data_IF_200643613262
#
_entry.id   IF_200643613262
#
_cell.length_a   1.000
_cell.length_b   1.000
_cell.length_c   1.000
_cell.angle_alpha   90.00
_cell.angle_beta   90.00
_cell.angle_gamma   90.00
#
_symmetry.space_group_name_H-M   'P 1'
#
loop_
_entity.id
_entity.type
_entity.pdbx_description
1 polymer ?
#
# COMPACT_ATOMS: atom_id res chain seq x y z
N UNK A 1 -24.87 -19.31 -10.98
CA UNK A 1 -23.62 -19.70 -11.59
C UNK A 1 -23.27 -19.08 -12.79
N UNK A 2 -22.72 -18.77 -13.46
CA UNK A 2 -22.27 -18.50 -15.13
C UNK A 2 -22.26 -19.37 -15.67
N UNK A 3 -23.28 -20.08 -16.66
CA UNK A 3 -23.26 -21.58 -17.25
C UNK A 3 -21.89 -20.87 -18.42
N UNK A 4 -21.38 -19.98 -18.68
CA UNK A 4 -20.52 -19.66 -19.41
C UNK A 4 -19.17 -20.39 -19.06
N UNK A 5 -18.92 -20.33 -18.21
CA UNK A 5 -17.76 -20.77 -17.16
C UNK A 5 -17.99 -22.03 -17.06
N UNK A 6 -18.72 -23.03 -17.47
CA UNK A 6 -18.99 -24.32 -16.71
C UNK A 6 -17.87 -25.24 -17.40
N UNK A 7 -17.72 -25.15 -18.36
CA UNK A 7 -17.00 -26.00 -19.41
C UNK A 7 -15.14 -25.69 -18.72
N UNK A 8 -15.00 -24.83 -18.70
CA UNK A 8 -13.63 -24.50 -18.21
C UNK A 8 -13.11 -24.97 -16.89
N UNK A 9 -14.44 -24.99 -15.78
CA UNK A 9 -14.02 -25.70 -14.68
C UNK A 9 -14.34 -27.17 -14.34
N UNK A 10 -15.12 -27.68 -15.66
CA UNK A 10 -15.36 -29.27 -15.14
C UNK A 10 -13.90 -29.68 -16.19
N UNK A 11 -12.85 -29.07 -17.10
CA UNK A 11 -11.82 -29.19 -17.83
C UNK A 11 -10.80 -29.02 -16.73
N UNK A 12 -10.82 -28.50 -15.70
CA UNK A 12 -10.11 -28.01 -14.08
C UNK A 12 -9.03 -26.62 -15.05
N UNK A 13 -9.38 -25.99 -15.77
CA UNK A 13 -8.64 -24.91 -16.48
C UNK A 13 -9.17 -23.51 -15.73
N UNK A 14 -9.95 -23.45 -15.15
CA UNK A 14 -10.37 -22.77 -13.68
C UNK A 14 -11.45 -23.04 -12.63
N UNK A 15 -10.36 -22.39 -11.70
CA UNK A 15 -10.89 -22.80 -10.29
C UNK A 15 -11.21 -21.93 -9.76
N UNK A 16 -12.23 -22.10 -8.29
CA UNK A 16 -12.56 -21.19 -7.88
C UNK A 16 -11.94 -21.23 -6.38
N UNK A 17 -11.21 -20.74 -5.60
CA UNK A 17 -10.77 -20.80 -4.86
C UNK A 17 -12.11 -20.72 -3.33
N UNK A 18 -11.44 -21.29 -2.19
CA UNK A 18 -12.22 -21.64 -1.05
C UNK A 18 -11.89 -19.79 -0.65
N UNK A 19 -13.27 -19.50 0.18
CA UNK A 19 -13.19 -17.90 0.62
C UNK A 19 -12.02 -18.17 2.08
N UNK A 20 -10.90 -17.32 2.15
CA UNK A 20 -10.46 -17.16 3.14
C UNK A 20 -10.89 -16.49 3.90
N UNK A 21 -10.40 -16.94 5.59
CA UNK A 21 -11.25 -16.41 6.78
C UNK A 21 -10.64 -16.03 7.55
N UNK A 22 -8.88 -16.38 7.34
CA UNK A 22 -7.82 -15.74 7.87
C UNK A 22 -6.89 -15.00 7.14
N UNK A 23 -5.87 -14.19 7.41
CA UNK A 23 -4.81 -13.33 7.09
C UNK A 23 -4.12 -14.50 5.87
N UNK A 24 -3.52 -15.36 6.42
CA UNK A 24 -2.53 -17.01 6.43
C UNK A 24 -3.07 -17.46 5.34
N UNK A 25 -4.50 -18.21 5.14
CA UNK A 25 -5.43 -18.51 4.09
C UNK A 25 -5.53 -17.78 3.28
N UNK A 26 -5.39 -16.60 2.90
CA UNK A 26 -5.00 -15.31 1.55
C UNK A 26 -3.92 -16.05 1.19
N UNK A 27 -2.70 -15.77 2.08
CA UNK A 27 -1.62 -15.44 1.49
C UNK A 27 -1.32 -17.14 1.02
N UNK A 28 -1.92 -18.34 1.65
CA UNK A 28 -1.36 -19.63 0.50
C UNK A 28 -2.05 -19.68 -0.85
N UNK A 29 -3.59 -18.45 -0.97
CA UNK A 29 -4.31 -18.62 -2.18
C UNK A 29 -3.29 -17.85 -3.01
N UNK A 30 -2.55 -17.13 -2.51
CA UNK A 30 -1.90 -15.94 -3.38
C UNK A 30 -0.60 -16.69 -3.94
N UNK A 31 0.11 -17.39 -2.94
CA UNK A 31 1.49 -17.89 -2.85
C UNK A 31 1.19 -19.02 -4.03
N UNK A 32 0.23 -19.61 -4.10
CA UNK A 32 -0.16 -20.94 -5.15
C UNK A 32 0.02 -20.44 -6.85
N UNK A 33 -0.03 -19.15 -6.60
CA UNK A 33 -0.20 -18.60 -8.00
C UNK A 33 1.24 -17.97 -8.83
N UNK A 34 1.65 -18.37 -9.65
CA UNK A 34 2.77 -18.28 -10.93
C UNK A 34 2.73 -16.08 -10.85
N UNK A 35 1.61 -15.98 -11.32
CA UNK A 35 1.25 -14.50 -11.64
C UNK A 35 0.14 -14.29 -11.18
N UNK A 36 -0.33 -12.79 -10.69
CA UNK A 36 -1.54 -12.40 -10.30
C UNK A 36 -2.20 -11.43 -11.31
N UNK A 37 -3.52 -11.81 -11.62
CA UNK A 37 -4.50 -10.30 -12.49
C UNK A 37 -5.09 -9.96 -11.62
N UNK A 38 -5.37 -8.22 -12.08
CA UNK A 38 -6.23 -7.64 -10.79
C UNK A 38 -6.52 -6.27 -10.65
N UNK A 39 -7.49 -5.87 -10.57
CA UNK A 39 -7.86 -4.63 -10.61
C UNK A 39 -8.08 -3.83 -9.48
N UNK A 40 -7.78 -4.52 -8.28
CA UNK A 40 -8.05 -3.91 -7.17
C UNK A 40 -6.56 -3.73 -6.45
N UNK A 41 -6.26 -2.35 -6.06
CA UNK A 41 -5.29 -1.67 -5.65
C UNK A 41 -4.51 -2.81 -4.45
N UNK A 42 -5.41 -3.37 -3.65
CA UNK A 42 -4.95 -3.94 -2.25
C UNK A 42 -4.11 -5.51 -3.10
N UNK A 43 -5.00 -5.87 -3.96
CA UNK A 43 -4.89 -7.43 -4.13
C UNK A 43 -3.16 -7.27 -5.10
N UNK A 44 -2.82 -6.42 -5.78
CA UNK A 44 -1.78 -5.31 -6.34
C UNK A 44 -0.69 -5.58 -5.64
N UNK A 45 -0.90 -4.81 -4.55
CA UNK A 45 -0.06 -4.32 -3.45
C UNK A 45 0.43 -5.50 -2.86
N UNK A 46 -0.75 -6.53 -2.11
CA UNK A 46 -0.08 -7.65 -1.43
C UNK A 46 0.73 -8.63 -2.37
N UNK A 47 0.16 -8.70 -3.82
CA UNK A 47 0.81 -9.68 -4.85
C UNK A 47 2.28 -9.04 -4.76
N UNK A 48 2.97 -7.79 -4.83
CA UNK A 48 3.80 -7.10 -5.03
C UNK A 48 4.97 -7.45 -3.21
N UNK A 49 3.97 -6.82 -2.78
CA UNK A 49 4.83 -7.02 -1.16
C UNK A 49 5.05 -8.73 -0.73
N UNK A 50 5.25 -9.70 -1.63
CA UNK A 50 4.86 -11.04 -1.75
C UNK A 50 6.04 -11.54 -2.65
N UNK A 51 6.17 -10.71 -3.33
CA UNK A 51 7.09 -10.82 -4.47
C UNK A 51 6.23 -11.57 -6.00
N UNK A 52 5.02 -11.99 -5.72
CA UNK A 52 4.27 -12.71 -6.98
C UNK A 52 4.41 -11.60 -8.14
N UNK A 53 4.54 -12.02 -9.18
CA UNK A 53 4.88 -10.95 -10.26
C UNK A 53 3.23 -10.80 -10.67
N UNK A 54 2.66 -9.85 -10.89
CA UNK A 54 1.64 -9.13 -11.15
C UNK A 54 1.37 -8.11 -12.57
N UNK A 55 0.12 -8.42 -13.03
CA UNK A 55 -0.68 -7.42 -14.14
C UNK A 55 -1.74 -6.67 -13.62
N UNK A 56 -1.39 -4.92 -13.66
CA UNK A 56 -2.88 -4.37 -13.19
C UNK A 56 -3.65 -4.08 -14.60
N UNK A 57 -5.17 -3.75 -14.26
CA UNK A 57 -5.44 -3.17 -14.80
C UNK A 57 -6.37 -1.54 -14.74
N UNK A 58 -6.60 -1.12 -15.86
CA UNK A 58 -6.70 0.02 -16.17
C UNK A 58 -8.16 0.47 -15.41
N UNK A 59 -8.31 0.71 -14.19
CA UNK A 59 -10.08 0.56 -13.98
C UNK A 59 -10.07 2.33 -12.52
N UNK A 60 -8.63 2.41 -12.17
CA UNK A 60 -8.61 3.33 -11.55
C UNK A 60 -7.40 4.32 -11.15
N UNK A 61 -6.79 5.47 -10.96
CA UNK A 61 -5.42 6.10 -11.20
C UNK A 61 -5.17 5.94 -9.76
N UNK A 62 -5.10 5.50 -8.74
CA UNK A 62 -4.32 5.08 -7.55
C UNK A 62 -3.51 3.29 -8.11
N UNK A 63 -3.85 2.67 -8.70
CA UNK A 63 -3.86 1.01 -9.72
C UNK A 63 -2.56 2.20 -10.50
N UNK A 64 -2.94 2.62 -11.29
CA UNK A 64 -1.66 3.40 -12.37
C UNK A 64 -0.14 3.74 -11.40
N UNK A 65 -1.14 5.14 -10.43
CA UNK A 65 -0.04 5.46 -9.52
C UNK A 65 1.06 4.40 -8.56
N UNK A 66 0.32 3.35 -8.17
CA UNK A 66 1.19 2.33 -7.58
C UNK A 66 2.09 1.62 -8.66
N UNK A 67 1.89 1.06 -9.81
CA UNK A 67 2.42 0.40 -10.38
C UNK A 67 3.36 1.44 -10.89
N UNK A 68 3.50 2.70 -10.98
CA UNK A 68 4.77 3.78 -11.60
C UNK A 68 5.54 3.73 -10.27
N UNK A 69 5.20 3.29 -9.08
CA UNK A 69 6.07 4.30 -8.08
C UNK A 69 6.50 3.01 -7.75
N UNK A 70 6.37 1.70 -8.13
CA UNK A 70 7.44 0.27 -8.03
C UNK A 70 7.74 -0.10 -9.07
N UNK A 71 8.20 1.09 -10.39
CA UNK A 71 8.80 0.42 -11.61
C UNK A 71 8.36 -0.42 -12.43
N UNK A 72 6.49 -0.79 -11.92
CA UNK A 72 5.92 -2.03 -13.23
C UNK A 72 5.22 -1.62 -14.11
N UNK A 73 4.58 -0.14 -14.33
CA UNK A 73 3.94 0.29 -15.64
C UNK A 73 4.10 -0.27 -16.66
N UNK A 74 4.75 -1.15 -17.25
CA UNK A 74 4.73 -2.04 -18.49
C UNK A 74 4.06 -3.27 -18.14
N UNK A 75 3.47 -3.63 -17.21
CA UNK A 75 2.41 -4.51 -16.52
C UNK A 75 1.20 -3.79 -16.38
N UNK A 76 0.86 -2.82 -16.84
CA UNK A 76 -0.08 -2.18 -16.16
C UNK A 76 -1.24 -2.24 -17.60
N UNK A 77 -1.95 -2.83 -17.68
CA UNK A 77 -2.66 -3.04 -19.03
C UNK A 77 -4.55 -2.08 -18.98
N UNK A 78 -3.82 -0.88 -19.69
CA UNK A 78 -5.16 0.37 -19.68
C UNK A 78 -5.35 0.86 -21.42
N UNK A 79 -6.47 1.20 -21.32
CA UNK A 79 -6.84 1.98 -22.49
C UNK A 79 -7.11 0.96 -23.94
N UNK A 80 -7.30 1.58 -25.04
CA UNK A 80 -8.24 0.83 -26.31
C UNK A 80 -7.70 -0.24 -26.49
N UNK A 81 -6.60 -0.43 -26.71
CA UNK A 81 -5.19 -1.65 -26.81
C UNK A 81 -5.56 -2.68 -25.91
N UNK A 82 -6.35 -2.65 -24.94
CA UNK A 82 -6.41 -3.64 -23.80
C UNK A 82 -7.19 -4.94 -23.94
N UNK A 83 -6.48 -6.13 -24.96
CA UNK A 83 -7.39 -6.77 -25.51
C UNK A 83 -7.08 -8.65 -24.81
N UNK A 84 -7.80 -9.06 -24.60
CA UNK A 84 -7.50 -10.44 -23.83
C UNK A 84 -6.16 -11.28 -23.96
N UNK A 85 -5.99 -11.04 -25.29
CA UNK A 85 -4.51 -11.46 -25.87
C UNK A 85 -3.46 -11.10 -25.57
N UNK A 86 -3.41 -9.56 -25.26
CA UNK A 86 -2.69 -8.55 -24.81
C UNK A 86 -2.50 -8.68 -22.98
N UNK A 87 -3.57 -8.74 -22.67
CA UNK A 87 -3.46 -9.45 -21.05
C UNK A 87 -2.86 -10.65 -21.05
N UNK A 88 -3.43 -11.88 -22.05
CA UNK A 88 -2.15 -13.20 -21.94
C UNK A 88 -1.09 -13.07 -22.33
N UNK A 89 -0.50 -11.89 -22.95
CA UNK A 89 1.05 -11.97 -23.13
C UNK A 89 1.60 -11.20 -21.96
N UNK A 90 0.81 -9.63 -21.58
CA UNK A 90 1.37 -9.71 -20.23
C UNK A 90 1.76 -10.34 -18.80
N UNK A 91 0.69 -11.38 -19.20
CA UNK A 91 0.95 -12.34 -17.69
C UNK A 91 1.96 -12.96 -18.30
N UNK A 92 1.93 -13.85 -18.98
CA UNK A 92 3.34 -14.60 -19.97
C UNK A 92 4.76 -14.00 -19.39
N UNK A 93 4.83 -12.42 -20.03
CA UNK A 93 5.82 -11.41 -19.53
C UNK A 93 5.90 -11.41 -18.30
N UNK A 94 4.98 -11.14 -17.20
CA UNK A 94 5.21 -10.89 -16.15
C UNK A 94 6.02 -12.53 -15.33
N UNK A 95 5.49 -12.89 -15.77
CA UNK A 95 5.76 -14.70 -14.56
C UNK A 95 7.11 -14.89 -15.51
N UNK A 96 7.56 -14.65 -16.39
CA UNK A 96 9.00 -15.45 -17.12
C UNK A 96 9.74 -14.17 -16.41
N UNK A 97 9.43 -12.96 -16.34
CA UNK A 97 10.30 -11.78 -15.93
C UNK A 97 11.09 -11.46 -14.65
N UNK A 98 9.64 -11.70 -13.77
CA UNK A 98 9.81 -11.56 -12.01
C UNK A 98 9.43 -10.36 -11.50
N UNK A 99 9.92 -9.87 -10.28
CA UNK A 99 9.92 -8.87 -10.27
C UNK A 99 11.44 -8.88 -9.46
N UNK A 100 11.92 -7.59 -9.76
CA UNK A 100 13.27 -7.43 -9.51
C UNK A 100 13.47 -7.34 -8.04
N UNK A 101 14.09 -7.94 -7.53
CA UNK A 101 14.02 -8.56 -6.27
C UNK A 101 15.03 -7.02 -5.47
N UNK A 102 15.94 -6.13 -5.73
CA UNK A 102 16.56 -4.95 -5.66
C UNK A 102 15.63 -4.27 -5.46
N UNK A 103 14.87 -3.98 -6.43
CA UNK A 103 13.69 -2.38 -6.73
C UNK A 103 12.38 -3.39 -5.47
N UNK A 104 11.75 -4.41 -5.38
CA UNK A 104 11.08 -5.14 -4.19
C UNK A 104 11.65 -4.86 -3.04
N UNK A 105 12.91 -5.12 -2.86
CA UNK A 105 13.85 -4.95 -1.79
C UNK A 105 13.46 -3.42 -1.21
N UNK A 106 13.87 -2.19 -2.23
CA UNK A 106 14.03 -0.84 -1.97
C UNK A 106 12.27 -0.38 -1.40
N UNK A 107 11.71 -0.68 -2.47
CA UNK A 107 9.93 -0.40 -2.26
C UNK A 107 9.81 -1.14 -0.94
N UNK A 108 9.94 -2.03 -0.24
CA UNK A 108 9.27 -2.59 0.98
C UNK A 108 10.59 -1.96 2.12
N UNK A 109 11.26 -1.24 1.96
CA UNK A 109 12.28 -0.73 3.05
C UNK A 109 11.71 0.83 2.88
N UNK A 110 11.50 1.03 1.83
CA UNK A 110 10.58 2.58 2.20
C UNK A 110 9.82 2.79 2.51
N UNK A 111 9.10 1.89 1.91
CA UNK A 111 7.22 1.92 3.09
C UNK A 111 7.73 1.49 4.50
N UNK A 112 8.53 0.75 4.86
CA UNK A 112 8.36 0.40 6.15
C UNK A 112 9.42 1.70 6.95
N UNK A 113 10.34 2.63 6.41
CA UNK A 113 10.75 4.11 6.63
C UNK A 113 9.67 4.81 6.71
N UNK A 114 9.28 4.98 5.78
CA UNK A 114 7.85 6.07 5.99
C UNK A 114 6.74 6.00 6.91
N UNK A 115 6.43 4.52 7.63
CA UNK A 115 5.62 4.07 8.78
C UNK A 115 6.59 4.17 9.74
N UNK A 116 7.76 4.42 10.08
CA UNK A 116 8.64 4.30 11.46
C UNK A 116 8.47 6.19 11.35
N UNK A 117 8.85 6.91 10.38
CA UNK A 117 8.99 8.38 10.59
C UNK A 117 7.66 8.60 10.92
N UNK A 118 6.61 8.35 10.58
CA UNK A 118 5.25 8.53 10.90
C UNK A 118 5.01 8.32 12.47
N UNK A 119 5.53 7.20 12.82
CA UNK A 119 5.10 7.02 14.29
C UNK A 119 6.08 7.68 15.37
N UNK A 120 7.11 7.90 14.50
CA UNK A 120 8.45 9.22 15.46
C UNK A 120 7.70 10.36 15.63
N UNK A 121 7.05 10.61 14.59
CA UNK A 121 6.24 12.25 14.41
C UNK A 121 4.97 12.11 15.29
N UNK A 122 4.41 10.72 15.51
CA UNK A 122 3.06 10.98 16.36
C UNK A 122 3.47 11.31 18.01
N UNK A 123 4.65 10.09 18.18
CA UNK A 123 4.90 9.82 19.04
C UNK A 123 6.08 11.57 19.91
N UNK A 124 6.52 11.86 19.12
CA UNK A 124 7.17 13.36 19.82
C UNK A 124 5.93 14.63 20.16
N UNK A 125 4.82 14.00 18.78
CA UNK A 125 3.45 15.34 19.12
C UNK A 125 2.56 15.10 20.66
N UNK A 126 2.52 14.02 20.94
CA UNK A 126 1.96 13.29 22.06
C UNK A 126 2.90 13.58 23.60
N UNK A 127 4.70 13.47 23.22
CA UNK A 127 5.05 14.06 24.07
C UNK A 127 5.45 15.47 24.42
N UNK A 128 4.96 16.73 23.14
CA UNK A 128 4.96 17.75 23.27
C UNK A 128 3.84 18.47 23.95
N UNK A 129 2.68 17.48 24.19
CA UNK A 129 1.38 18.32 24.46
C UNK A 129 0.79 17.84 26.04
N UNK A 130 1.96 17.03 26.78
CA UNK A 130 2.05 16.79 27.93
C UNK A 130 2.63 17.21 29.19
N UNK A 131 3.65 18.88 29.18
CA UNK A 131 3.84 19.85 29.98
C UNK A 131 2.94 20.88 30.28
N UNK A 132 2.46 20.57 31.72
CA UNK A 132 1.78 21.19 32.45
C UNK A 132 2.38 23.03 32.09
N UNK A 133 1.78 23.94 31.95
CA UNK A 133 1.88 24.83 31.91
C UNK A 133 2.23 25.51 33.46
N UNK A 134 3.84 24.94 33.96
CA UNK A 134 4.08 25.68 35.31
C UNK A 134 3.96 27.34 35.51
N UNK A 135 2.73 27.68 36.50
CA UNK A 135 2.46 28.51 37.04
C UNK A 135 3.94 28.89 37.55
N UNK A 136 4.50 30.50 37.80
CA UNK A 136 5.09 31.41 38.55
C UNK A 136 5.95 32.15 37.35
N UNK A 137 5.35 33.47 37.11
CA UNK A 137 5.69 34.52 37.56
C UNK A 137 4.69 35.71 37.38
N UNK A 138 3.75 35.78 38.48
CA UNK A 138 3.74 36.90 38.97
C UNK A 138 4.40 38.09 39.13
N UNK A 139 4.70 39.32 38.46
CA UNK A 139 5.62 40.20 38.76
C UNK A 139 4.61 40.71 40.04
N UNK A 140 4.89 40.82 41.13
CA UNK A 140 4.14 41.88 42.41
C UNK A 140 4.80 43.20 42.26
N UNK A 141 3.82 43.81 41.37
CA UNK A 141 4.19 45.42 41.85
C UNK A 141 3.38 45.52 43.30
N UNK A 142 4.31 46.41 44.11
CA UNK A 142 3.82 46.89 45.05
C UNK A 142 5.46 48.11 45.18
N UNK A 143 4.97 49.24 45.10
CA UNK A 143 4.62 50.38 45.56
C UNK A 143 5.21 51.60 46.86
N UNK A 144 5.53 52.48 46.95
CA UNK A 144 5.43 54.01 47.68
C UNK A 144 6.11 54.84 46.96
N UNK A 145 5.23 55.88 46.90
CA UNK A 145 5.32 57.58 46.90
C UNK A 145 5.78 57.80 47.81
N UNK A 146 6.65 58.62 47.92
CA UNK A 146 7.45 59.60 49.04
C UNK A 146 7.00 60.84 48.53
N UNK A 147 6.46 61.20 49.27
CA UNK A 147 5.54 62.87 49.44
C UNK A 147 6.51 63.78 50.01
N UNK A 148 7.24 64.50 50.29
CA UNK A 148 7.49 65.54 51.11
C UNK A 148 7.89 66.64 50.88
N UNK A 149 7.27 67.86 50.54
CA UNK A 149 7.02 69.11 50.98
C UNK A 149 8.60 69.74 51.48
N UNK A 150 9.66 70.34 51.37
CA UNK A 150 10.12 71.90 51.27
C UNK A 150 10.69 72.54 50.28
#
# INVERSE_FOLDING_TARGET
MDQRLAPSRAAGMLQLAARPRTPLELMDVLRSSSVILAHRLHACIAAYALGIPHVGFGWDQKVASFFRSVGREGYFADGPATTPTHVAFLLARAAESGIDEATQAAGLAAATDAVRMLADRLQASATMTGEPMSSGRLRQNNHAKMATRK
#
